data_IF_546848118936
#
_entry.id   IF_546848118936
#
_cell.length_a   1.000
_cell.length_b   1.000
_cell.length_c   1.000
_cell.angle_alpha   90.00
_cell.angle_beta   90.00
_cell.angle_gamma   90.00
#
_symmetry.space_group_name_H-M   'P 1'
#
loop_
_entity.id
_entity.type
_entity.pdbx_description
1 polymer ?
#
# COMPACT_ATOMS: atom_id res chain seq x y z
N UNK A 1 -8.91 -14.09 -2.60
CA UNK A 1 -7.73 -13.21 -3.67
C UNK A 1 -7.41 -11.91 -2.52
N UNK A 2 -6.04 -11.55 -2.48
CA UNK A 2 -5.62 -10.77 -2.05
C UNK A 2 -5.13 -9.22 -3.19
N UNK A 3 -5.38 -8.26 -2.37
CA UNK A 3 -4.64 -7.02 -3.33
C UNK A 3 -3.06 -6.17 -2.74
N UNK A 4 -2.94 -6.16 -3.47
CA UNK A 4 -1.05 -5.48 -2.89
C UNK A 4 -1.44 -3.49 -4.03
N UNK A 5 -1.82 -2.66 -2.82
CA UNK A 5 -1.57 -1.56 -3.60
C UNK A 5 -0.64 -0.45 -3.35
N UNK A 6 0.65 -0.46 -4.58
CA UNK A 6 1.52 0.64 -3.92
C UNK A 6 1.02 2.53 -4.31
N UNK A 7 1.29 3.15 -3.69
CA UNK A 7 1.37 4.97 -3.15
C UNK A 7 2.51 5.14 -3.47
N UNK A 8 2.11 6.46 -3.85
CA UNK A 8 3.16 7.11 -4.08
C UNK A 8 3.60 7.61 -5.38
N UNK A 9 4.85 8.84 -5.62
CA UNK A 9 5.17 9.53 -7.16
C UNK A 9 6.48 9.17 -7.41
N UNK A 10 6.57 8.14 -8.39
CA UNK A 10 7.91 8.11 -8.61
C UNK A 10 8.70 8.87 -9.38
N UNK A 11 8.90 9.89 -9.16
CA UNK A 11 9.01 11.15 -9.79
C UNK A 11 9.36 12.28 -8.59
N UNK A 12 9.71 11.54 -7.31
CA UNK A 12 9.60 12.30 -6.27
C UNK A 12 11.10 11.40 -5.14
N UNK A 13 11.38 10.84 -6.05
CA UNK A 13 12.66 10.19 -5.45
C UNK A 13 12.13 9.03 -4.00
N UNK A 14 12.56 9.15 -2.94
CA UNK A 14 11.72 8.21 -2.00
C UNK A 14 10.17 7.92 -1.90
N UNK A 15 9.49 8.87 -2.67
CA UNK A 15 8.27 8.77 -2.79
C UNK A 15 7.77 7.50 -3.54
N UNK A 16 8.41 7.33 -4.62
CA UNK A 16 8.36 6.03 -5.31
C UNK A 16 8.58 4.65 -4.55
N UNK A 17 9.05 4.54 -3.60
CA UNK A 17 9.10 3.39 -2.66
C UNK A 17 8.11 2.67 -2.97
N UNK A 18 6.53 2.72 -2.74
CA UNK A 18 5.99 2.05 -2.83
C UNK A 18 6.01 1.11 -3.99
N UNK A 19 5.58 1.45 -5.03
CA UNK A 19 5.97 1.07 -6.28
C UNK A 19 7.10 0.37 -7.23
N UNK A 20 8.51 0.59 -6.39
CA UNK A 20 9.41 -0.01 -6.59
C UNK A 20 9.42 -1.65 -5.47
N UNK A 21 8.56 -1.52 -4.20
CA UNK A 21 8.18 -3.02 -3.33
C UNK A 21 7.16 -3.37 -4.76
N UNK A 22 6.13 -2.94 -5.47
CA UNK A 22 5.38 -3.70 -6.64
C UNK A 22 5.91 -4.04 -7.43
N UNK A 23 7.15 -3.45 -8.28
CA UNK A 23 8.19 -3.85 -8.80
C UNK A 23 8.98 -5.40 -8.46
N UNK A 24 9.45 -5.28 -7.77
CA UNK A 24 9.94 -6.19 -6.75
C UNK A 24 9.23 -7.67 -6.70
N UNK A 25 7.81 -7.80 -6.17
CA UNK A 25 6.59 -8.23 -6.43
C UNK A 25 7.01 -9.15 -7.63
N UNK A 26 6.04 -8.19 -8.82
CA UNK A 26 6.52 -8.63 -10.13
C UNK A 26 7.49 -9.36 -10.49
N UNK A 27 8.71 -8.79 -10.24
CA UNK A 27 10.11 -9.19 -10.52
C UNK A 27 10.24 -10.98 -10.06
N UNK A 28 9.45 -11.16 -9.09
CA UNK A 28 9.51 -12.36 -7.95
C UNK A 28 7.95 -13.58 -8.76
N UNK A 29 7.14 -12.71 -9.89
CA UNK A 29 6.17 -13.90 -10.28
C UNK A 29 4.86 -13.33 -9.93
N UNK A 30 4.55 -12.71 -8.56
CA UNK A 30 3.40 -12.79 -8.12
C UNK A 30 2.50 -11.71 -8.96
N UNK A 31 3.10 -11.44 -9.74
CA UNK A 31 1.87 -10.67 -10.88
C UNK A 31 1.40 -11.94 -11.77
N UNK A 32 1.46 -12.52 -11.91
CA UNK A 32 1.17 -14.07 -12.70
C UNK A 32 0.20 -14.84 -11.66
N UNK A 33 -0.05 -14.53 -10.74
CA UNK A 33 -0.97 -15.38 -9.73
C UNK A 33 -2.48 -14.74 -10.07
N UNK A 34 -3.05 -15.56 -10.41
CA UNK A 34 -4.71 -14.96 -10.46
C UNK A 34 -5.36 -15.03 -8.69
N UNK A 35 -5.05 -15.78 -7.58
CA UNK A 35 -5.14 -14.99 -6.78
C UNK A 35 -4.81 -13.34 -6.08
N UNK A 36 -3.68 -12.93 -6.36
CA UNK A 36 -3.27 -11.67 -6.20
C UNK A 36 -3.36 -10.65 -7.35
N UNK A 37 -3.56 -9.45 -6.97
CA UNK A 37 -3.50 -8.23 -7.44
C UNK A 37 -2.51 -7.45 -7.16
N UNK A 38 -1.96 -7.23 -8.30
CA UNK A 38 -0.92 -6.40 -7.92
C UNK A 38 -1.47 -4.71 -8.78
N UNK A 39 -1.55 -3.55 -7.72
CA UNK A 39 -2.03 -2.41 -8.56
C UNK A 39 -1.11 -1.38 -8.28
N UNK A 40 -0.91 -0.77 -8.96
CA UNK A 40 -0.32 0.97 -9.16
C UNK A 40 -1.16 1.64 -8.68
N UNK A 41 -1.10 2.52 -8.01
CA UNK A 41 -2.34 3.43 -7.65
C UNK A 41 -1.64 4.71 -7.63
N UNK A 42 -0.21 5.08 -8.19
CA UNK A 42 0.42 6.13 -7.76
C UNK A 42 -0.30 7.42 -6.35
N UNK A 43 -0.64 8.33 -7.05
CA UNK A 43 -1.04 9.06 -5.99
C UNK A 43 -2.48 9.66 -5.82
N UNK A 44 -3.51 8.01 -6.56
CA UNK A 44 -4.87 7.63 -6.73
C UNK A 44 -5.93 7.18 -5.57
N UNK A 45 -6.68 7.87 -4.59
CA UNK A 45 -6.70 6.87 -3.76
C UNK A 45 -8.28 6.39 -4.48
N UNK A 46 -8.78 7.00 -5.10
CA UNK A 46 -10.02 6.10 -5.71
C UNK A 46 -9.68 4.64 -6.11
N UNK A 47 -8.51 4.61 -7.25
CA UNK A 47 -7.98 3.37 -7.79
C UNK A 47 -7.57 2.38 -6.11
N UNK A 48 -6.98 2.85 -5.35
CA UNK A 48 -6.75 1.96 -3.77
C UNK A 48 -8.07 1.71 -2.93
N UNK A 49 -8.83 2.59 -3.21
CA UNK A 49 -10.72 1.98 -2.73
C UNK A 49 -11.07 0.90 -3.30
N UNK A 50 -11.22 1.93 -4.69
CA UNK A 50 -12.42 0.43 -5.79
C UNK A 50 -10.92 -1.10 -6.23
N UNK A 51 -9.68 -0.92 -5.90
CA UNK A 51 -8.61 -2.19 -5.95
C UNK A 51 -9.11 -2.72 -4.42
N UNK A 52 -9.70 -2.28 -3.46
CA UNK A 52 -9.83 -3.22 -2.28
C UNK A 52 -11.21 -3.86 -2.52
N UNK A 53 -12.52 -3.51 -3.19
CA UNK A 53 -13.45 -4.12 -3.35
C UNK A 53 -13.56 -5.34 -3.67
N UNK A 54 -13.95 -6.28 -3.32
CA UNK A 54 -13.95 -8.00 -2.85
C UNK A 54 -12.60 -8.94 -3.05
N UNK A 55 -11.54 -8.04 -2.28
CA UNK A 55 -10.67 -8.61 -1.69
C UNK A 55 -10.50 -9.66 -0.40
N UNK A 56 -10.24 -10.22 0.00
CA UNK A 56 -9.97 -10.62 1.41
C UNK A 56 -9.20 -9.90 2.14
N UNK A 57 -7.97 -9.75 1.88
CA UNK A 57 -6.66 -9.58 2.42
C UNK A 57 -6.52 -7.45 1.61
N UNK A 58 -6.55 -6.72 1.50
CA UNK A 58 -5.62 -5.76 1.39
C UNK A 58 -4.40 -5.34 1.61
N UNK A 59 -3.18 -4.90 1.12
CA UNK A 59 -1.65 -4.68 1.25
C UNK A 59 -1.57 -3.21 0.99
N UNK A 60 -1.33 -2.12 1.75
CA UNK A 60 -0.85 -0.89 1.21
C UNK A 60 0.47 -0.63 1.25
N UNK A 61 1.23 -0.36 0.08
CA UNK A 61 2.52 0.31 0.38
C UNK A 61 2.43 1.92 0.18
N UNK A 62 3.23 2.34 0.88
CA UNK A 62 3.31 4.32 0.84
C UNK A 62 5.02 4.24 1.66
N UNK A 63 5.19 5.63 0.78
CA UNK A 63 6.29 6.32 1.73
C UNK A 63 5.77 7.03 2.76
N UNK A 64 6.22 7.24 3.68
CA UNK A 64 6.24 7.95 4.86
C UNK A 64 7.09 9.61 5.11
N UNK A 65 6.50 10.44 5.87
CA UNK A 65 7.69 10.95 7.14
C UNK A 65 7.03 11.56 8.08
N UNK A 66 7.38 10.61 9.26
CA UNK A 66 7.25 10.42 10.26
C UNK A 66 8.20 11.39 11.53
N UNK A 67 9.22 11.69 10.87
CA UNK A 67 10.45 12.08 11.39
C UNK A 67 11.41 11.34 12.24
N UNK A 68 11.37 9.79 11.76
CA UNK A 68 12.14 8.25 12.41
C UNK A 68 12.98 8.70 11.80
N UNK A 69 14.44 7.67 11.75
CA UNK A 69 15.00 7.37 10.55
C UNK A 69 14.84 7.00 9.11
N UNK A 70 15.78 7.45 8.02
CA UNK A 70 15.25 6.90 6.63
C UNK A 70 15.09 5.54 6.79
N UNK A 71 14.59 5.20 5.93
CA UNK A 71 14.34 3.90 5.70
C UNK A 71 13.87 2.37 6.99
N UNK A 72 13.42 3.40 7.95
CA UNK A 72 12.10 2.86 9.03
C UNK A 72 11.05 1.86 8.20
N UNK A 73 10.72 1.12 9.24
CA UNK A 73 9.55 0.36 8.14
C UNK A 73 8.66 -0.11 9.15
N UNK A 74 7.39 0.55 8.73
CA UNK A 74 5.92 0.66 9.90
C UNK A 74 5.01 -0.81 8.98
N UNK A 75 4.73 -1.88 9.42
CA UNK A 75 3.75 -2.87 9.38
C UNK A 75 2.66 -2.29 10.31
N UNK A 76 1.52 -1.57 10.01
CA UNK A 76 0.41 -0.77 10.58
C UNK A 76 -0.65 -1.51 10.40
N UNK A 77 -1.70 -1.44 10.74
CA UNK A 77 -3.40 -2.34 10.65
C UNK A 77 -3.76 -1.06 10.17
N UNK A 78 -4.68 -1.42 8.95
CA UNK A 78 -5.31 -0.05 8.70
C UNK A 78 -6.23 0.50 8.63
N UNK A 79 -7.01 0.09 10.42
CA UNK A 79 -8.02 0.73 10.90
C UNK A 79 -7.38 1.71 11.94
N UNK A 80 -5.81 1.40 11.99
CA UNK A 80 -5.28 2.76 12.87
C UNK A 80 -4.76 3.96 11.79
N UNK A 81 -4.98 3.96 10.63
CA UNK A 81 -4.53 4.89 9.62
C UNK A 81 -5.31 5.14 8.95
N UNK A 82 -6.75 5.18 9.45
CA UNK A 82 -8.26 5.41 8.45
C UNK A 82 -8.56 7.13 9.03
N UNK A 83 -9.04 7.59 7.81
CA UNK A 83 -9.19 8.70 7.63
C UNK A 83 -10.04 9.36 7.35
N UNK A 84 -11.50 9.92 8.25
CA UNK A 84 -12.48 10.70 6.83
C UNK A 84 -11.76 12.03 5.95
N UNK A 85 -12.79 12.16 4.76
CA UNK A 85 -12.21 13.10 3.93
C UNK A 85 -12.64 14.44 4.35
N UNK A 86 -12.27 15.19 4.76
CA UNK A 86 -12.24 16.45 5.78
C UNK A 86 -12.55 17.32 4.35
N UNK A 87 -12.52 17.16 3.23
CA UNK A 87 -12.98 18.15 2.12
C UNK A 87 -11.70 19.51 1.80
N UNK A 88 -11.18 18.70 1.00
CA UNK A 88 -10.07 19.31 0.03
C UNK A 88 -10.04 20.13 -1.35
N UNK A 89 -9.74 20.75 -1.75
CA UNK A 89 -10.13 21.34 -3.05
C UNK A 89 -9.81 20.89 -4.34
N UNK A 90 -9.31 19.25 -4.02
CA UNK A 90 -9.30 18.78 -5.63
C UNK A 90 -8.78 16.95 -5.25
N UNK A 91 -9.84 16.32 -6.20
CA UNK A 91 -9.52 15.15 -6.11
C UNK A 91 -8.16 14.67 -5.82
N UNK A 92 -6.93 15.20 -6.24
CA UNK A 92 -5.43 15.11 -5.60
C UNK A 92 -5.55 14.78 -4.14
N UNK A 93 -6.10 15.51 -3.29
CA UNK A 93 -5.78 15.61 -1.79
C UNK A 93 -7.26 14.02 -1.46
N UNK A 94 -7.72 13.51 -1.98
CA UNK A 94 -8.16 12.41 -1.93
C UNK A 94 -7.16 10.70 -1.52
N UNK A 95 -6.09 10.76 -0.81
CA UNK A 95 -5.40 9.82 -0.76
C UNK A 95 -5.89 8.58 0.14
N UNK A 96 -4.57 7.20 -0.12
CA UNK A 96 -5.55 6.14 0.11
C UNK A 96 -5.82 5.75 1.66
N UNK A 97 -5.04 6.90 2.74
CA UNK A 97 -5.98 6.78 4.13
C UNK A 97 -7.96 7.22 4.38
N UNK A 98 -7.92 7.97 3.07
CA UNK A 98 -9.76 8.11 2.85
C UNK A 98 -10.09 6.88 2.16
N UNK A 99 -9.69 6.10 1.47
CA UNK A 99 -9.92 5.26 0.83
C UNK A 99 -10.85 3.92 1.51
N UNK A 100 -9.24 4.04 2.76
CA UNK A 100 -10.29 2.84 3.22
C UNK A 100 -11.35 3.04 4.42
N UNK A 101 -11.22 4.86 4.86
CA UNK A 101 -12.99 5.56 5.43
C UNK A 101 -13.77 5.27 4.30
N UNK A 102 -13.61 5.53 3.37
CA UNK A 102 -14.69 5.59 2.18
C UNK A 102 -15.07 3.98 1.68
N UNK A 103 -14.00 3.46 1.68
CA UNK A 103 -14.13 2.14 0.75
C UNK A 103 -14.77 0.94 1.99
N UNK A 104 -14.98 1.15 3.27
CA UNK A 104 -15.53 0.64 4.11
C UNK A 104 -16.97 0.76 4.31
N UNK A 105 -17.33 2.21 4.19
CA UNK A 105 -18.66 2.92 4.17
C UNK A 105 -19.43 2.52 3.70
N UNK A 106 -19.17 2.57 2.24
CA UNK A 106 -19.29 2.44 0.97
C UNK A 106 -20.08 0.85 0.56
N UNK A 107 -18.56 0.03 0.82
CA UNK A 107 -18.52 -1.23 0.04
C UNK A 107 -19.05 -2.67 1.30
N UNK A 108 -19.07 -1.94 2.49
CA UNK A 108 -19.42 -2.91 3.64
C UNK A 108 -18.97 -3.97 3.43
N UNK A 109 -19.63 -4.88 3.63
CA UNK A 109 -19.02 -6.50 3.57
C UNK A 109 -18.37 -7.06 2.45
N UNK A 110 -18.21 -6.25 1.28
CA UNK A 110 -17.14 -6.27 0.48
C UNK A 110 -15.77 -5.52 0.41
N UNK A 111 -15.86 -4.77 1.55
CA UNK A 111 -14.52 -4.69 1.84
C UNK A 111 -13.61 -5.03 3.00
N UNK A 112 -12.52 -5.47 2.51
CA UNK A 112 -11.64 -6.19 3.16
C UNK A 112 -11.58 -5.98 4.50
N UNK A 113 -11.98 -6.82 6.24
CA UNK A 113 -11.51 -6.53 7.54
C UNK A 113 -10.00 -6.76 7.49
N UNK A 114 -9.36 -7.24 6.84
CA UNK A 114 -7.37 -7.58 6.76
C UNK A 114 -6.84 -6.83 5.87
N UNK A 115 -6.85 -5.38 6.47
CA UNK A 115 -6.12 -4.47 5.87
C UNK A 115 -4.69 -4.27 6.86
N UNK A 116 -3.54 -4.17 5.79
CA UNK A 116 -2.18 -4.01 6.30
C UNK A 116 -1.29 -3.28 5.08
N UNK A 117 -1.05 -2.19 6.13
CA UNK A 117 -0.09 -0.94 5.35
C UNK A 117 1.28 -0.56 5.97
N UNK A 118 2.24 -0.80 4.80
CA UNK A 118 3.57 -0.67 5.14
C UNK A 118 4.07 0.84 4.81
N UNK A 119 4.52 1.38 5.41
CA UNK A 119 4.84 2.61 5.16
C UNK A 119 6.53 2.68 5.36
N UNK A 120 7.16 3.41 4.80
CA UNK A 120 8.67 3.14 4.74
C UNK A 120 9.22 4.79 4.84
N UNK A 121 10.13 4.70 5.56
CA UNK A 121 10.32 6.23 6.50
C UNK A 121 11.39 6.93 4.61
N UNK A 122 11.06 8.05 4.46
CA UNK A 122 11.61 8.78 3.21
C UNK A 122 13.29 9.16 3.73
N UNK A 123 14.36 9.53 3.17
CA UNK A 123 14.80 10.32 3.26
C UNK A 123 14.83 11.59 2.54
N UNK A 124 14.69 11.46 1.15
CA UNK A 124 14.05 12.50 0.46
C UNK A 124 13.04 12.57 -0.59
N UNK A 125 12.28 13.66 -0.74
CA UNK A 125 11.17 13.54 -1.84
C UNK A 125 11.43 14.80 -2.21
N UNK A 126 12.08 15.30 -2.74
CA UNK A 126 12.57 16.19 -4.12
C UNK A 126 12.28 15.49 -5.60
N UNK A 127 12.55 16.15 -6.45
CA UNK A 127 12.39 15.97 -7.92
C UNK A 127 13.19 14.50 -8.45
N UNK A 128 13.46 14.16 -8.50
CA UNK A 128 14.15 12.68 -8.79
C UNK A 128 13.49 11.34 -9.19
N UNK A 129 14.57 10.49 -9.53
CA UNK A 129 13.68 9.53 -10.14
C UNK A 129 14.92 8.16 -9.50
N UNK A 130 15.26 8.57 -8.32
CA UNK A 130 16.00 7.12 -7.60
C UNK A 130 15.54 7.25 -6.42
N UNK A 131 15.42 6.14 -5.52
CA UNK A 131 15.36 5.90 -3.89
C UNK A 131 16.74 6.16 -3.94
N UNK A 132 16.99 6.74 -2.39
CA UNK A 132 18.25 6.95 -1.19
C UNK A 132 18.64 5.30 -0.96
N UNK A 133 19.97 5.42 -1.01
CA UNK A 133 20.55 4.04 -0.48
C UNK A 133 19.20 3.16 0.22
N UNK A 134 19.27 3.69 1.70
CA UNK A 134 18.22 3.47 3.32
C UNK A 134 17.12 2.83 2.78
N UNK A 135 16.38 3.77 1.73
CA UNK A 135 15.17 3.39 1.16
C UNK A 135 15.11 2.21 0.31
N UNK A 136 16.06 2.13 0.13
CA UNK A 136 16.23 1.12 -1.06
C UNK A 136 16.79 -0.23 -0.25
N UNK A 137 17.02 -0.37 0.57
CA UNK A 137 17.44 -1.57 1.34
C UNK A 137 15.75 -1.64 1.95
N UNK A 138 15.23 -1.02 1.91
CA UNK A 138 13.61 -0.81 3.04
C UNK A 138 13.06 -1.75 2.40
N UNK A 139 12.83 -1.19 0.60
CA UNK A 139 11.78 -1.90 -0.65
C UNK A 139 12.26 -3.34 -0.50
N UNK A 140 13.70 -3.53 -0.50
CA UNK A 140 14.14 -5.41 -0.31
C UNK A 140 13.26 -6.30 0.70
N UNK A 141 13.21 -5.17 2.08
CA UNK A 141 12.47 -5.68 3.07
C UNK A 141 11.57 -5.99 3.20
N UNK A 142 10.01 -4.77 2.77
CA UNK A 142 9.23 -4.94 2.72
C UNK A 142 8.69 -5.85 1.86
N UNK A 143 9.56 -5.55 0.37
CA UNK A 143 8.96 -6.99 -0.48
C UNK A 143 9.20 -8.50 0.10
N UNK A 144 10.31 -8.68 0.73
CA UNK A 144 10.37 -9.98 1.17
C UNK A 144 9.06 -9.96 2.18
N UNK A 145 8.59 -9.42 3.09
CA UNK A 145 7.65 -9.25 4.21
C UNK A 145 6.35 -9.64 3.37
N UNK A 146 6.29 -8.54 2.51
CA UNK A 146 4.75 -9.03 1.51
C UNK A 146 5.10 -10.37 1.09
N UNK A 147 5.87 -10.56 0.66
CA UNK A 147 6.31 -12.50 -0.18
C UNK A 147 5.78 -13.41 0.98
N UNK A 148 6.21 -12.88 2.33
CA UNK A 148 6.11 -14.15 3.37
C UNK A 148 4.35 -14.16 3.49
N UNK A 149 3.11 -12.91 3.80
CA UNK A 149 2.20 -13.27 3.60
C UNK A 149 1.57 -13.48 2.52
N UNK A 150 1.45 -13.08 1.18
CA UNK A 150 1.43 -13.79 -0.10
C UNK A 150 1.51 -15.51 0.11
N UNK A 151 2.49 -15.72 0.23
CA UNK A 151 2.47 -17.28 0.65
C UNK A 151 1.90 -18.07 1.45
N UNK A 152 1.55 -17.47 2.77
CA UNK A 152 1.26 -17.47 4.03
C UNK A 152 -0.32 -18.07 3.46
N UNK A 153 -0.62 -19.02 3.83
CA UNK A 153 -2.55 -19.71 3.57
C UNK A 153 -3.34 -19.05 4.62
N UNK A 154 -4.20 -18.38 4.36
CA UNK A 154 -4.97 -17.34 5.67
C UNK A 154 -6.17 -18.46 5.21
N UNK A 155 -6.19 -18.80 6.53
CA UNK A 155 -7.29 -19.73 7.04
C UNK A 155 -9.01 -18.96 6.61
N UNK A 156 -9.89 -19.66 6.26
CA UNK A 156 -11.26 -19.00 5.89
C UNK A 156 -11.65 -18.83 7.13
N UNK A 157 -11.60 -17.80 7.63
CA UNK A 157 -13.34 -17.32 8.48
C UNK A 157 -14.15 -17.90 8.03
N UNK A 158 -15.11 -18.98 9.22
CA UNK A 158 -16.08 -19.26 8.87
C UNK A 158 -16.96 -18.18 9.17
N UNK A 159 -18.02 -18.06 7.88
CA UNK A 159 -18.71 -16.84 8.05
C UNK A 159 -20.22 -17.88 8.83
N UNK A 160 -20.31 -17.36 10.36
CA UNK A 160 -21.68 -18.03 10.94
C UNK A 160 -22.38 -17.37 10.99
#
# INVERSE_FOLDING_TARGET
MIAVVACGNPNRSDDGAGLAVLGQLKDRGFGQNADIRLLDAGTDGMAAMFAARGCRTLIIVDACRSGSEPGAIFEVPGHELTKPYGGGLNLHDFRWEHALFAGKAIFRDAFPDDVIVFLIEAEQLDLGLSLSCRVSQAVMKVAARIEELLRTPQEAVPVG
#
